data_IF_795497862235
#
_entry.id   IF_795497862235
#
_cell.length_a   1.000
_cell.length_b   1.000
_cell.length_c   1.000
_cell.angle_alpha   90.00
_cell.angle_beta   90.00
_cell.angle_gamma   90.00
#
_symmetry.space_group_name_H-M   'P 1'
#
loop_
_entity.id
_entity.type
_entity.pdbx_description
1 polymer ?
#
# COMPACT_ATOMS: atom_id res chain seq x y z
N UNK A 1 25.85 11.74 24.10
CA UNK A 1 26.44 10.87 22.72
C UNK A 1 25.50 10.64 21.81
N UNK A 2 25.44 11.35 20.99
CA UNK A 2 23.98 11.76 20.01
C UNK A 2 24.56 10.67 19.04
N UNK A 3 23.25 9.29 18.93
CA UNK A 3 23.24 8.36 17.62
C UNK A 3 23.61 9.02 16.45
N UNK A 4 24.83 9.10 15.45
CA UNK A 4 25.04 9.36 14.19
C UNK A 4 23.43 9.04 12.97
N UNK A 5 23.07 10.28 12.93
CA UNK A 5 22.18 10.31 11.91
C UNK A 5 22.17 9.74 10.61
N UNK A 6 23.42 9.09 10.15
CA UNK A 6 23.54 8.07 8.90
C UNK A 6 23.07 6.91 9.85
N UNK A 7 23.63 6.71 10.63
CA UNK A 7 23.10 5.01 11.13
C UNK A 7 21.71 5.01 11.53
N UNK A 8 21.03 6.01 11.65
CA UNK A 8 19.87 6.09 11.74
C UNK A 8 18.74 6.04 10.77
N UNK A 9 19.04 6.73 9.92
CA UNK A 9 18.63 6.45 8.60
C UNK A 9 18.96 4.79 8.33
N UNK A 10 20.14 4.36 8.09
CA UNK A 10 20.02 3.06 7.70
C UNK A 10 19.34 1.77 8.14
N UNK A 11 19.06 2.42 9.60
CA UNK A 11 18.48 1.07 10.47
C UNK A 11 17.30 0.97 10.35
N UNK A 12 16.64 2.60 9.84
CA UNK A 12 14.87 2.77 9.70
C UNK A 12 14.67 1.71 8.28
N UNK A 13 15.51 2.07 7.21
CA UNK A 13 15.36 1.13 5.73
C UNK A 13 15.63 -0.08 5.76
N UNK A 14 16.45 -0.40 7.37
CA UNK A 14 16.63 -1.60 6.90
C UNK A 14 15.32 -2.67 7.96
N UNK A 15 14.99 -1.85 8.61
CA UNK A 15 13.70 -2.57 9.00
C UNK A 15 12.33 -2.11 8.50
N UNK A 16 12.13 -1.30 7.66
CA UNK A 16 11.44 -1.14 6.54
C UNK A 16 11.02 -1.86 5.34
N UNK A 17 12.39 -2.78 5.19
CA UNK A 17 12.67 -3.44 4.38
C UNK A 17 12.14 -5.25 4.83
N UNK A 18 12.78 -5.42 5.90
CA UNK A 18 12.74 -6.24 6.68
C UNK A 18 10.88 -6.54 6.96
N UNK A 19 10.15 -5.58 7.23
CA UNK A 19 8.98 -5.71 7.09
C UNK A 19 8.16 -6.04 5.67
N UNK A 20 8.56 -5.39 5.06
CA UNK A 20 7.95 -5.71 3.86
C UNK A 20 8.34 -6.91 3.14
N UNK A 21 9.44 -7.37 3.24
CA UNK A 21 10.25 -9.38 2.74
C UNK A 21 9.00 -10.00 4.14
N UNK A 22 8.91 -9.97 5.19
CA UNK A 22 8.17 -10.71 6.10
C UNK A 22 6.48 -10.80 5.66
N UNK A 23 6.15 -9.84 4.79
CA UNK A 23 4.44 -10.26 4.18
C UNK A 23 4.44 -10.19 2.90
N UNK A 24 4.94 -11.41 2.46
CA UNK A 24 4.77 -11.41 1.15
C UNK A 24 3.39 -11.97 0.57
N UNK A 25 2.91 -11.16 -0.56
CA UNK A 25 1.48 -11.84 -0.99
C UNK A 25 1.02 -10.10 -1.15
N UNK A 26 -0.46 -10.47 -1.50
CA UNK A 26 -1.52 -9.17 -2.33
C UNK A 26 -1.68 -8.03 -1.68
N UNK A 27 -1.48 -7.45 -1.70
CA UNK A 27 -1.35 -5.97 -1.29
C UNK A 27 -2.40 -4.97 -1.52
N UNK A 28 -3.11 -4.32 -0.73
CA UNK A 28 -4.29 -3.53 -0.63
C UNK A 28 -3.96 -2.48 0.20
N UNK A 29 -4.28 -0.95 -0.47
CA UNK A 29 -4.30 0.52 -0.03
C UNK A 29 -5.53 1.31 0.05
N UNK A 30 -6.28 0.88 1.49
CA UNK A 30 -7.81 2.03 1.14
C UNK A 30 -7.29 3.68 1.39
N UNK A 31 -8.02 4.19 1.41
CA UNK A 31 -8.74 5.38 0.89
C UNK A 31 -7.40 6.48 0.42
N UNK A 32 -6.74 5.62 -0.47
CA UNK A 32 -5.60 6.37 -1.59
C UNK A 32 -6.13 7.36 -2.11
N UNK A 33 -5.24 7.68 -2.66
CA UNK A 33 -5.55 9.22 -3.33
C UNK A 33 -4.95 9.26 -4.95
N UNK A 34 -4.03 8.32 -4.56
CA UNK A 34 -3.41 7.65 -6.38
C UNK A 34 -3.33 6.20 -6.09
N UNK A 35 -2.78 5.88 -8.11
CA UNK A 35 -2.85 4.07 -7.47
C UNK A 35 -1.33 4.34 -7.39
N UNK A 36 -1.24 2.92 -6.86
CA UNK A 36 0.36 2.31 -6.37
C UNK A 36 0.55 0.79 -6.95
N UNK A 37 1.67 1.34 -7.83
CA UNK A 37 2.35 -0.09 -8.30
C UNK A 37 1.93 -1.40 -7.63
N UNK A 38 1.72 -2.38 -7.74
CA UNK A 38 1.89 -3.67 -7.03
C UNK A 38 0.93 -3.91 -5.86
N UNK A 39 0.08 -2.57 -5.83
CA UNK A 39 -1.51 -2.77 -5.09
C UNK A 39 -2.32 -2.71 -5.72
N UNK A 40 -3.63 -3.31 -5.09
CA UNK A 40 -4.70 -3.11 -5.44
C UNK A 40 -4.79 -1.67 -4.54
N UNK A 41 -5.73 -0.79 -5.01
CA UNK A 41 -5.15 0.45 -4.25
C UNK A 41 -7.31 0.86 -4.72
N UNK A 42 -7.69 0.93 -3.12
CA UNK A 42 -9.21 1.50 -3.11
C UNK A 42 -9.42 3.01 -2.74
N UNK A 43 -9.73 3.83 -2.92
CA UNK A 43 -10.27 5.13 -3.06
C UNK A 43 -10.96 6.34 -3.71
N UNK A 44 -11.95 7.28 -3.17
CA UNK A 44 -12.78 8.07 -4.47
C UNK A 44 -11.84 8.42 -5.47
N UNK A 45 -10.35 9.02 -4.83
CA UNK A 45 -9.47 9.88 -6.06
C UNK A 45 -8.71 9.68 -6.14
N UNK A 46 -8.74 7.81 -6.08
CA UNK A 46 -7.99 6.90 -6.78
C UNK A 46 -8.48 6.04 -8.12
N UNK A 47 -9.92 5.32 -7.41
CA UNK A 47 -10.62 4.84 -8.02
C UNK A 47 -11.70 5.11 -8.85
N UNK A 48 -11.90 6.58 -8.31
CA UNK A 48 -13.54 6.97 -8.87
C UNK A 48 -14.69 6.82 -8.10
N UNK A 49 -14.28 5.45 -7.04
CA UNK A 49 -15.64 5.11 -6.54
C UNK A 49 -16.09 5.45 -5.51
N UNK A 50 -17.19 5.07 -4.64
CA UNK A 50 -17.56 5.01 -3.33
C UNK A 50 -16.86 3.82 -2.96
N UNK A 51 -16.31 4.11 -1.86
CA UNK A 51 -15.67 3.18 -0.97
C UNK A 51 -16.06 1.68 -1.19
N UNK A 52 -17.30 1.51 -0.56
CA UNK A 52 -18.51 0.70 -0.56
C UNK A 52 -18.40 -0.53 -1.70
N UNK A 53 -18.64 0.70 -3.02
CA UNK A 53 -18.78 -0.11 -4.65
C UNK A 53 -17.51 -0.29 -4.65
N UNK A 54 -16.62 0.19 -4.34
CA UNK A 54 -14.96 -0.48 -4.50
C UNK A 54 -14.76 -1.98 -3.97
N UNK A 55 -15.10 -1.96 -2.72
CA UNK A 55 -15.21 -3.03 -1.89
C UNK A 55 -15.87 -4.06 -2.48
N UNK A 56 -17.41 -4.08 -3.25
CA UNK A 56 -17.97 -4.88 -3.28
C UNK A 56 -17.53 -5.23 -4.89
N UNK A 57 -16.98 -4.42 -5.58
CA UNK A 57 -16.57 -4.54 -7.26
C UNK A 57 -14.90 -5.26 -6.67
N UNK A 58 -13.84 -5.39 -5.48
CA UNK A 58 -13.13 -5.76 -5.57
C UNK A 58 -13.44 -7.30 -5.11
N UNK A 59 -14.40 -7.75 -3.96
CA UNK A 59 -14.88 -9.07 -3.72
C UNK A 59 -16.02 -9.67 -4.74
N UNK A 60 -16.11 -9.32 -5.90
CA UNK A 60 -16.17 -9.52 -7.14
C UNK A 60 -14.94 -10.04 -8.15
N UNK A 61 -13.71 -9.49 -7.50
CA UNK A 61 -12.92 -9.68 -8.81
C UNK A 61 -13.19 -8.80 -9.95
N UNK A 62 -14.01 -7.76 -10.17
CA UNK A 62 -14.10 -7.04 -10.92
C UNK A 62 -13.56 -5.66 -10.59
N UNK A 63 -12.91 -5.06 -9.81
CA UNK A 63 -11.90 -3.95 -9.50
C UNK A 63 -11.54 -3.35 -10.63
N UNK A 64 -11.01 -2.39 -11.60
CA UNK A 64 -10.87 -1.75 -12.31
C UNK A 64 -8.96 -1.72 -11.81
N UNK A 65 -8.75 -1.72 -10.64
CA UNK A 65 -7.22 -1.51 -10.19
C UNK A 65 -6.49 -3.03 -9.21
N UNK A 66 -7.24 -3.77 -9.87
CA UNK A 66 -6.83 -5.59 -9.54
C UNK A 66 -5.68 -5.52 -10.87
N UNK A 67 -4.23 -5.85 -10.20
CA UNK A 67 -3.02 -6.09 -11.20
C UNK A 67 -3.63 -7.66 -12.18
#
# INVERSE_FOLDING_TARGET
MGINPILRRARRRSELQRRRSASPGPRLELFARRKREGWVTLGNEADGLDMKDSLILLAQGKHPLTP
#
